data_IF_710634896853
#
_entry.id   IF_710634896853
#
_cell.length_a   1.000
_cell.length_b   1.000
_cell.length_c   1.000
_cell.angle_alpha   90.00
_cell.angle_beta   90.00
_cell.angle_gamma   90.00
#
_symmetry.space_group_name_H-M   'P 1'
#
loop_
_entity.id
_entity.type
_entity.pdbx_description
1 polymer ?
#
# COMPACT_ATOMS: atom_id res chain seq x y z
N UNK A 1 -18.85 9.56 -11.26
CA UNK A 1 -17.59 10.30 -10.28
C UNK A 1 -16.61 9.10 -9.93
N UNK A 2 -15.09 9.21 -9.67
CA UNK A 2 -14.24 8.65 -9.54
C UNK A 2 -13.69 8.55 -8.23
N UNK A 3 -13.85 7.31 -7.94
CA UNK A 3 -13.91 6.91 -6.38
C UNK A 3 -12.02 6.49 -6.43
N UNK A 4 -11.26 6.21 -5.41
CA UNK A 4 -9.93 5.81 -4.73
C UNK A 4 -9.91 5.31 -3.95
N UNK A 5 -9.61 4.33 -4.05
CA UNK A 5 -9.05 3.55 -2.23
C UNK A 5 -7.93 3.08 -2.35
N UNK A 6 -7.57 3.12 -0.76
CA UNK A 6 -6.32 2.98 -0.09
C UNK A 6 -6.16 2.36 0.83
N UNK A 7 -5.10 1.89 1.48
CA UNK A 7 -4.70 1.22 2.47
C UNK A 7 -4.02 2.27 3.31
N UNK A 8 -4.68 2.39 4.53
CA UNK A 8 -3.54 3.20 5.64
C UNK A 8 -3.19 2.07 6.45
N UNK A 9 -1.80 1.97 6.97
CA UNK A 9 -1.04 1.80 7.98
C UNK A 9 -0.73 2.50 8.97
N UNK A 10 -0.68 2.55 10.31
CA UNK A 10 -0.32 2.98 11.61
C UNK A 10 -0.28 2.44 12.73
N UNK A 11 1.00 2.93 13.24
CA UNK A 11 1.13 2.59 14.63
C UNK A 11 0.14 2.84 15.48
N UNK A 12 -0.26 4.03 15.12
CA UNK A 12 -1.28 4.35 16.38
C UNK A 12 -2.53 4.73 15.80
N UNK A 13 -3.27 5.18 16.50
CA UNK A 13 -4.89 5.25 15.60
C UNK A 13 -4.58 7.14 15.73
N UNK A 14 -5.37 7.10 13.89
CA UNK A 14 -4.97 8.50 13.36
C UNK A 14 -6.08 8.96 13.15
N UNK A 15 -6.72 10.10 13.99
CA UNK A 15 -7.40 11.04 12.86
C UNK A 15 -7.62 11.65 11.53
N UNK A 16 -8.44 11.05 10.57
CA UNK A 16 -8.54 11.89 9.53
C UNK A 16 -9.15 12.96 9.27
N UNK A 17 -9.29 13.59 8.56
CA UNK A 17 -10.09 15.00 8.15
C UNK A 17 -11.07 14.38 7.21
N UNK A 18 -12.23 14.76 7.00
CA UNK A 18 -13.38 14.36 6.48
C UNK A 18 -13.11 14.76 4.33
N UNK A 19 -12.18 15.43 4.59
CA UNK A 19 -12.06 16.56 3.17
C UNK A 19 -10.64 16.55 2.86
N UNK A 20 -9.65 16.30 2.22
CA UNK A 20 -8.67 16.16 1.45
C UNK A 20 -8.70 16.98 0.18
N UNK A 21 -7.61 17.80 -0.32
CA UNK A 21 -6.99 18.29 -1.13
C UNK A 21 -6.38 17.08 -2.15
N UNK A 22 -6.52 16.57 -3.76
CA UNK A 22 -5.85 16.34 -4.56
C UNK A 22 -5.58 16.60 -5.85
N UNK A 23 -4.04 16.61 -5.97
CA UNK A 23 -3.62 16.58 -7.86
C UNK A 23 -3.48 18.03 -7.97
N UNK A 24 -3.33 18.44 -9.00
CA UNK A 24 -3.55 19.95 -9.58
C UNK A 24 -4.29 20.57 -9.33
N UNK A 25 -4.47 21.97 -8.77
CA UNK A 25 -5.64 22.69 -8.36
C UNK A 25 -6.30 22.72 -7.45
N UNK A 26 -5.98 21.55 -6.38
CA UNK A 26 -6.75 21.20 -5.06
C UNK A 26 -8.18 20.64 -4.91
N UNK A 27 -8.12 20.21 -5.83
CA UNK A 27 -9.57 19.63 -5.71
C UNK A 27 -9.94 19.04 -4.25
N UNK A 28 -11.14 19.21 -4.23
CA UNK A 28 -11.59 18.92 -2.97
C UNK A 28 -12.59 17.13 -3.41
N UNK A 29 -11.58 16.48 -2.37
CA UNK A 29 -12.26 14.92 -2.31
C UNK A 29 -12.54 14.23 -0.99
N UNK A 30 -13.97 14.05 -0.73
CA UNK A 30 -14.12 13.21 0.62
C UNK A 30 -13.51 12.57 0.96
N UNK A 31 -13.25 11.85 2.35
CA UNK A 31 -12.85 10.76 2.92
C UNK A 31 -13.48 9.83 3.61
N UNK A 32 -13.47 8.54 3.07
CA UNK A 32 -14.25 7.62 3.88
C UNK A 32 -13.50 6.61 4.59
N UNK A 33 -14.05 6.62 6.08
CA UNK A 33 -12.87 5.52 6.00
C UNK A 33 -13.41 4.63 7.04
N UNK A 34 -12.85 2.78 6.41
CA UNK A 34 -13.48 1.86 6.95
C UNK A 34 -12.28 1.36 7.71
N UNK A 35 -12.07 1.02 9.14
CA UNK A 35 -11.77 -0.20 9.76
C UNK A 35 -11.41 -1.13 9.75
N UNK A 36 -10.10 -1.78 8.61
CA UNK A 36 -10.37 -3.45 8.69
C UNK A 36 -10.33 -3.98 10.21
N UNK A 37 -10.38 -5.50 10.27
CA UNK A 37 -10.10 -6.28 11.45
C UNK A 37 -8.68 -6.25 11.47
N UNK A 38 -8.18 -6.89 12.88
CA UNK A 38 -6.72 -6.68 13.33
C UNK A 38 -6.29 -7.77 11.87
N UNK A 39 -5.18 -7.21 11.11
CA UNK A 39 -4.57 -8.59 9.88
C UNK A 39 -3.90 -9.50 10.94
N UNK A 40 -3.84 -10.90 10.15
CA UNK A 40 -2.74 -11.61 10.56
C UNK A 40 -1.24 -11.17 9.81
N UNK A 41 -0.25 -12.02 10.38
CA UNK A 41 0.55 -12.23 9.65
C UNK A 41 1.45 -13.47 9.58
N UNK A 42 2.05 -13.60 8.11
CA UNK A 42 2.68 -15.06 7.58
C UNK A 42 3.71 -14.55 6.90
N UNK A 43 4.75 -15.26 7.05
CA UNK A 43 5.87 -15.44 6.28
C UNK A 43 5.74 -16.44 5.00
N UNK A 44 5.81 -16.08 4.04
CA UNK A 44 5.93 -16.90 2.46
C UNK A 44 6.51 -16.38 1.49
N UNK A 45 6.46 -17.05 -0.20
CA UNK A 45 5.97 -16.69 -1.35
C UNK A 45 4.22 -16.17 -1.44
N UNK A 46 3.95 -14.73 -2.37
CA UNK A 46 3.15 -14.52 -1.63
C UNK A 46 2.93 -13.07 -3.31
N UNK A 47 1.93 -12.62 -3.72
CA UNK A 47 1.69 -11.87 -4.47
C UNK A 47 1.18 -10.36 -3.79
N UNK A 48 1.36 -9.32 -4.04
CA UNK A 48 0.60 -8.00 -4.08
C UNK A 48 0.21 -7.35 -4.90
N UNK A 49 -0.59 -7.61 -4.99
CA UNK A 49 -1.65 -6.57 -6.03
C UNK A 49 -1.62 -5.61 -6.55
N UNK A 50 -1.64 -4.52 -5.32
CA UNK A 50 -1.68 -3.41 -5.18
C UNK A 50 -0.29 -2.32 -5.31
N UNK A 51 -0.21 -1.12 -6.06
CA UNK A 51 0.97 -0.61 -6.49
C UNK A 51 1.68 -0.58 -5.23
N UNK A 52 3.24 -0.55 -5.46
CA UNK A 52 3.78 -0.45 -4.35
C UNK A 52 4.83 0.68 -4.35
N UNK A 53 5.83 1.27 -4.23
CA UNK A 53 7.01 1.85 -4.59
C UNK A 53 8.24 0.60 -3.95
N UNK A 54 8.97 0.86 -5.04
CA UNK A 54 10.16 -0.33 -5.26
C UNK A 54 11.09 -0.18 -4.05
N UNK A 55 11.78 1.36 -3.27
CA UNK A 55 12.23 1.32 -2.90
C UNK A 55 11.64 1.49 -1.10
N UNK A 56 10.40 0.99 -1.24
CA UNK A 56 10.04 0.50 0.05
C UNK A 56 10.40 -0.53 0.56
N UNK A 57 9.91 -1.49 -0.33
CA UNK A 57 10.00 -2.99 -0.33
C UNK A 57 11.52 -4.15 -0.74
N UNK A 58 12.07 -3.29 -1.62
CA UNK A 58 13.34 -4.00 -2.08
C UNK A 58 14.27 -4.67 -1.54
N UNK A 59 14.39 -3.46 0.02
CA UNK A 59 15.46 -3.61 0.81
C UNK A 59 14.74 -4.82 1.96
N UNK A 60 13.79 -5.10 2.32
CA UNK A 60 12.93 -5.61 3.39
C UNK A 60 12.53 -7.08 2.45
N UNK A 61 12.15 -7.05 1.59
CA UNK A 61 11.64 -8.98 1.38
C UNK A 61 11.95 -8.78 0.14
N UNK A 62 12.58 -10.03 -0.32
CA UNK A 62 12.99 -10.58 -1.89
C UNK A 62 11.96 -10.27 -2.61
N UNK A 63 12.06 -9.38 -3.62
CA UNK A 63 11.11 -8.99 -4.59
C UNK A 63 11.81 -10.03 -5.86
N UNK A 64 11.00 -10.76 -6.53
CA UNK A 64 11.19 -11.88 -7.27
C UNK A 64 10.48 -11.12 -9.10
N UNK A 65 9.26 -10.69 -9.10
CA UNK A 65 8.70 -10.54 -10.44
C UNK A 65 7.64 -9.78 -10.26
N UNK A 66 7.34 -8.48 -11.02
CA UNK A 66 6.70 -7.46 -10.94
C UNK A 66 6.44 -6.60 -12.53
N UNK A 67 5.16 -6.29 -12.79
CA UNK A 67 5.12 -5.17 -13.59
C UNK A 67 5.10 -4.19 -13.00
N UNK A 68 5.89 -3.20 -14.26
CA UNK A 68 5.76 -1.59 -14.23
C UNK A 68 4.60 -1.12 -14.58
N UNK A 69 4.18 0.22 -13.40
CA UNK A 69 3.54 1.15 -13.68
C UNK A 69 4.07 2.49 -14.10
N UNK A 70 4.30 3.07 -15.29
CA UNK A 70 5.24 4.09 -15.82
C UNK A 70 3.70 5.32 -15.28
N UNK A 71 4.49 6.21 -14.48
CA UNK A 71 4.19 7.44 -14.09
C UNK A 71 5.16 8.32 -13.61
N UNK A 72 5.18 9.46 -14.48
CA UNK A 72 6.63 10.63 -13.58
C UNK A 72 5.77 11.12 -12.71
N UNK A 73 6.50 11.97 -11.51
CA UNK A 73 8.08 11.29 -11.32
C UNK A 73 8.50 9.61 -10.78
N UNK A 74 7.85 9.21 -10.18
CA UNK A 74 8.66 7.74 -10.11
C UNK A 74 7.22 6.33 -10.52
N UNK A 75 8.09 5.68 -11.19
CA UNK A 75 7.10 4.60 -11.66
C UNK A 75 6.79 3.64 -10.53
N UNK A 76 5.99 2.88 -10.13
CA UNK A 76 5.28 2.61 -9.08
C UNK A 76 5.39 0.72 -9.72
N UNK A 77 5.37 -0.58 -9.11
CA UNK A 77 5.21 -1.83 -9.44
C UNK A 77 4.24 -2.19 -8.71
N UNK A 78 3.59 -3.13 -9.67
CA UNK A 78 2.47 -3.90 -9.17
C UNK A 78 2.35 -5.53 -9.60
N UNK A 79 1.41 -6.75 -9.09
CA UNK A 79 1.45 -7.54 -9.41
C UNK A 79 2.97 -8.20 -8.63
N UNK A 80 3.46 -7.81 -7.48
CA UNK A 80 4.57 -7.86 -7.10
C UNK A 80 4.94 -9.11 -6.39
N UNK A 81 5.36 -10.52 -6.89
CA UNK A 81 5.91 -11.66 -6.26
C UNK A 81 6.90 -11.19 -5.55
N UNK A 82 6.95 -11.64 -3.91
CA UNK A 82 7.84 -11.65 -3.51
C UNK A 82 8.05 -12.76 -1.96
N UNK A 83 9.25 -12.92 -1.78
CA UNK A 83 8.99 -13.54 -0.45
C UNK A 83 9.67 -12.95 1.00
N UNK A 84 8.69 -12.64 1.66
CA UNK A 84 8.78 -12.03 2.70
C UNK A 84 7.33 -11.83 4.06
N UNK A 85 7.64 -11.00 4.94
CA UNK A 85 6.64 -11.14 5.96
C UNK A 85 5.40 -10.10 5.34
N UNK A 86 4.48 -10.69 5.12
CA UNK A 86 2.89 -10.03 5.00
C UNK A 86 1.81 -9.84 5.91
N UNK A 87 0.53 -9.00 5.92
CA UNK A 87 -0.30 -8.54 6.57
C UNK A 87 -1.40 -9.61 5.38
N UNK A 88 -2.13 -10.14 6.16
CA UNK A 88 -3.52 -11.03 5.34
C UNK A 88 -4.21 -10.88 6.28
N UNK A 89 -6.05 -10.81 5.29
CA UNK A 89 -6.93 -11.12 6.06
C UNK A 89 -7.93 -12.27 5.86
N UNK A 90 -8.80 -13.06 6.56
CA UNK A 90 -9.35 -13.87 6.69
C UNK A 90 -10.95 -13.61 5.58
N UNK A 91 -11.25 -12.48 6.00
CA UNK A 91 -12.41 -11.71 5.54
C UNK A 91 -12.25 -10.85 4.43
N UNK A 92 -11.44 -10.68 4.38
CA UNK A 92 -11.02 -9.63 3.14
C UNK A 92 -10.12 -10.27 2.28
N UNK A 93 -11.04 -10.60 0.92
CA UNK A 93 -10.18 -11.26 -0.24
C UNK A 93 -8.85 -10.43 -1.06
N UNK A 94 -8.39 -11.16 -1.19
CA UNK A 94 -7.06 -10.53 -2.04
C UNK A 94 -5.90 -9.08 -1.73
N UNK A 95 -6.25 -9.32 -0.39
CA UNK A 95 -5.55 -8.32 0.26
C UNK A 95 -3.94 -9.16 1.15
N UNK A 96 -2.85 -8.93 0.44
CA UNK A 96 -1.97 -9.10 0.85
C UNK A 96 -0.94 -7.78 0.78
N UNK A 97 -0.25 -7.44 2.03
CA UNK A 97 0.30 -6.26 1.80
C UNK A 97 1.90 -6.62 2.64
N UNK A 98 2.90 -6.20 2.16
CA UNK A 98 4.29 -6.09 2.95
C UNK A 98 4.14 -6.06 4.07
N UNK A 99 5.15 -6.49 4.94
CA UNK A 99 5.32 -5.94 6.13
C UNK A 99 6.93 -5.63 6.03
N UNK A 100 7.20 -4.77 7.18
CA UNK A 100 9.02 -4.19 6.92
C UNK A 100 8.61 -3.26 5.63
N UNK A 101 7.71 -2.04 5.43
CA UNK A 101 8.26 -1.45 4.24
C UNK A 101 8.63 0.06 4.76
N UNK A 102 9.58 0.30 4.37
CA UNK A 102 10.61 0.88 4.67
C UNK A 102 10.58 2.99 4.10
N UNK A 103 10.28 3.43 4.76
CA UNK A 103 9.89 4.64 4.24
C UNK A 103 11.73 5.32 4.04
N UNK A 104 12.25 5.44 2.83
CA UNK A 104 13.67 5.65 2.98
C UNK A 104 14.06 7.87 1.94
N UNK A 105 12.76 8.49 2.08
CA UNK A 105 13.27 9.81 1.88
C UNK A 105 13.36 10.15 3.24
N UNK A 106 15.41 11.20 2.86
CA UNK A 106 15.52 12.00 4.01
C UNK A 106 14.49 13.05 4.19
N UNK A 107 14.41 13.16 5.53
CA UNK A 107 13.55 15.01 6.00
C UNK A 107 14.55 15.66 6.02
#
# INVERSE_FOLDING_TARGET
ESQFEFFLIAQKDIKLPKWIRLGKWMSKAEITVEKLPPPKTKTDLFTCTHPLNPLDVMFTNRVISYDVVNMPPVSLIQNVQMEGEYYYFDDVKNVKIPKQMQYRFKA
#
